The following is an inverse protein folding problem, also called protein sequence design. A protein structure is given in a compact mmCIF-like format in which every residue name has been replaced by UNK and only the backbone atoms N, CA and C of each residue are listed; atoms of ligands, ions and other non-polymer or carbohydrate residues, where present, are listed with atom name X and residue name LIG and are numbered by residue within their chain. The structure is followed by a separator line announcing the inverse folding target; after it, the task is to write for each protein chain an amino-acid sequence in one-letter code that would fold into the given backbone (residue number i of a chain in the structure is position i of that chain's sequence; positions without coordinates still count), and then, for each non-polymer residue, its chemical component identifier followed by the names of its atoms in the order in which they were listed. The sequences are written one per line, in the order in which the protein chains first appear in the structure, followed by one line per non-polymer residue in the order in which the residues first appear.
data_IF_717969439361
#
_entry.id   IF_717969439361
#
_cell.length_a   1.000
_cell.length_b   1.000
_cell.length_c   1.000
_cell.angle_alpha   90.00
_cell.angle_beta   90.00
_cell.angle_gamma   90.00
#
_symmetry.space_group_name_H-M   'P 1'
#
loop_
_entity.id
_entity.type
_entity.pdbx_description
1 polymer ?
#
# COMPACT_ATOMS: atom_id res chain seq x y z
N UNK A 1 -2.51 61.24 45.91
CA UNK A 1 -2.45 60.30 45.02
C UNK A 1 -1.84 58.62 45.02
N UNK A 2 -3.12 58.36 44.16
CA UNK A 2 -3.30 56.48 44.68
C UNK A 2 -2.33 56.10 43.25
N UNK A 3 -1.28 55.57 43.47
CA UNK A 3 -0.76 54.90 42.77
C UNK A 3 -0.93 53.27 42.27
N UNK A 4 -1.25 53.15 41.01
CA UNK A 4 -2.22 52.22 40.54
C UNK A 4 -0.73 51.36 40.21
N UNK A 5 -0.46 49.99 40.84
CA UNK A 5 0.92 49.27 40.32
C UNK A 5 0.08 48.52 38.78
N UNK A 6 0.17 48.48 37.68
CA UNK A 6 0.17 47.49 36.92
C UNK A 6 0.88 46.14 36.90
N UNK A 7 0.31 44.86 37.03
CA UNK A 7 1.43 43.64 37.27
C UNK A 7 0.64 43.22 35.57
N UNK A 8 1.50 43.48 34.94
CA UNK A 8 1.59 42.69 33.99
C UNK A 8 2.34 41.40 33.68
N UNK A 9 1.04 40.00 33.78
CA UNK A 9 1.64 38.50 33.91
C UNK A 9 1.67 37.99 32.31
N UNK A 10 2.89 38.37 31.90
CA UNK A 10 3.39 37.12 30.76
C UNK A 10 2.84 35.56 30.79
N UNK A 11 2.05 34.95 30.47
CA UNK A 11 1.93 34.49 30.64
C UNK A 11 3.21 33.75 29.21
N UNK A 12 3.91 32.63 29.73
CA UNK A 12 4.50 31.90 28.93
C UNK A 12 3.40 31.22 27.63
N UNK A 13 3.32 31.79 26.38
CA UNK A 13 2.98 30.19 25.54
C UNK A 13 3.77 29.64 25.44
N UNK A 14 3.01 28.35 25.74
CA UNK A 14 4.36 26.75 25.68
C UNK A 14 3.61 26.77 24.08
N UNK A 15 4.62 27.50 23.43
CA UNK A 15 3.99 26.97 21.95
C UNK A 15 5.01 25.18 22.20
N UNK A 16 3.80 24.12 21.74
CA UNK A 16 4.10 23.27 21.89
C UNK A 16 4.37 23.03 20.33
N UNK A 17 5.81 22.85 20.42
CA UNK A 17 6.51 22.10 19.03
C UNK A 17 6.08 21.45 18.54
N UNK A 18 4.79 21.23 16.94
CA UNK A 18 4.41 19.98 16.91
C UNK A 18 5.49 18.98 16.49
N UNK A 19 6.04 18.18 16.82
CA UNK A 19 6.90 16.96 16.19
C UNK A 19 6.33 16.52 14.67
N UNK A 20 7.22 17.55 14.42
CA UNK A 20 7.44 16.49 12.43
C UNK A 20 6.99 15.14 12.88
N UNK A 21 6.32 14.66 12.55
CA UNK A 21 6.53 13.12 12.15
C UNK A 21 7.44 12.65 11.40
N UNK A 22 8.48 12.02 11.78
CA UNK A 22 9.61 11.84 11.90
C UNK A 22 10.04 10.40 12.34
N UNK A 23 9.34 9.30 11.32
CA UNK A 23 9.37 7.66 11.38
C UNK A 23 10.71 7.30 11.30
N UNK A 24 11.87 7.98 11.15
CA UNK A 24 12.97 7.40 10.83
C UNK A 24 13.80 5.73 11.06
N UNK A 25 12.86 5.99 12.19
CA UNK A 25 13.45 4.44 12.94
C UNK A 25 12.34 3.17 12.53
N UNK A 26 11.22 3.73 11.90
CA UNK A 26 10.45 2.83 11.08
C UNK A 26 10.94 2.11 10.28
N UNK A 27 11.88 3.16 9.31
CA UNK A 27 12.17 2.64 7.91
C UNK A 27 14.08 2.03 8.29
N UNK A 28 14.61 1.33 7.24
CA UNK A 28 15.44 1.01 6.86
C UNK A 28 16.27 0.54 7.82
N UNK A 29 15.39 -0.53 8.16
CA UNK A 29 15.93 -1.98 8.97
C UNK A 29 17.60 -2.49 8.22
N UNK A 30 18.44 -2.30 8.63
CA UNK A 30 19.75 -3.18 7.52
C UNK A 30 19.25 -4.54 7.89
N UNK A 31 19.34 -5.07 6.31
CA UNK A 31 19.15 -7.03 6.20
C UNK A 31 17.81 -6.80 6.27
N UNK A 32 16.71 -6.51 6.68
CA UNK A 32 15.66 -6.25 5.98
C UNK A 32 15.19 -6.26 4.60
N UNK A 33 13.30 -7.31 4.80
CA UNK A 33 13.32 -6.81 2.92
C UNK A 33 13.39 -5.80 2.70
N UNK A 34 13.32 -4.74 2.63
CA UNK A 34 13.24 -3.35 2.15
C UNK A 34 14.37 -3.03 2.51
N UNK A 35 15.94 -3.16 2.88
CA UNK A 35 17.04 -2.61 2.77
C UNK A 35 17.40 -2.01 1.39
N UNK A 36 17.67 -0.68 1.84
CA UNK A 36 17.44 -0.21 0.45
C UNK A 36 19.18 -0.29 -0.08
N UNK A 37 20.19 -0.52 0.18
CA UNK A 37 21.64 -0.94 0.45
C UNK A 37 22.01 -2.30 -0.29
N UNK A 38 20.76 -3.06 -0.20
CA UNK A 38 20.23 -4.30 -0.58
C UNK A 38 19.92 -4.67 -2.18
N UNK A 39 20.25 -5.29 -2.78
CA UNK A 39 19.98 -5.40 -4.20
C UNK A 39 19.80 -6.93 -4.19
N UNK A 40 18.65 -7.53 -3.47
CA UNK A 40 17.99 -8.98 -3.41
C UNK A 40 17.42 -9.71 -4.64
N UNK A 41 17.96 -10.69 -4.59
CA UNK A 41 17.56 -11.95 -5.93
C UNK A 41 16.63 -12.76 -5.57
N UNK A 42 15.32 -12.00 -5.98
CA UNK A 42 13.98 -13.22 -5.45
C UNK A 42 13.73 -14.37 -6.76
N UNK A 43 14.24 -15.30 -6.61
CA UNK A 43 13.66 -16.90 -7.36
C UNK A 43 12.36 -17.10 -6.57
N UNK A 44 11.49 -17.75 -8.10
CA UNK A 44 10.62 -18.16 -7.97
C UNK A 44 10.29 -19.27 -9.09
N UNK A 45 9.77 -20.53 -8.19
CA UNK A 45 10.08 -21.84 -8.78
C UNK A 45 8.08 -22.25 -8.98
N UNK A 46 7.34 -22.08 -9.53
CA UNK A 46 5.97 -22.87 -9.95
C UNK A 46 6.05 -23.78 -10.43
N UNK A 47 5.45 -24.95 -9.52
CA UNK A 47 5.32 -26.45 -9.60
C UNK A 47 4.36 -26.71 -10.83
N UNK A 48 3.37 -26.06 -11.20
CA UNK A 48 2.48 -26.14 -12.77
C UNK A 48 3.20 -24.97 -14.04
N UNK A 49 3.61 -25.87 -15.03
CA UNK A 49 4.31 -25.55 -16.04
C UNK A 49 3.58 -24.45 -16.65
N UNK A 50 1.89 -24.44 -16.76
CA UNK A 50 1.33 -23.43 -17.17
C UNK A 50 0.75 -22.43 -16.56
N UNK A 51 1.68 -21.58 -14.79
CA UNK A 51 1.62 -20.96 -14.00
C UNK A 51 1.19 -19.64 -14.41
N UNK A 52 1.50 -19.41 -16.00
CA UNK A 52 1.39 -17.94 -16.29
C UNK A 52 0.50 -17.30 -17.33
N UNK A 53 -0.20 -18.57 -17.79
CA UNK A 53 -1.72 -18.87 -18.47
C UNK A 53 -2.78 -19.06 -17.33
N UNK A 54 -2.57 -19.89 -16.32
CA UNK A 54 -3.38 -19.97 -14.80
C UNK A 54 -3.37 -18.14 -14.32
N UNK A 55 -2.39 -17.74 -14.16
CA UNK A 55 -2.81 -16.59 -13.41
C UNK A 55 -3.16 -15.23 -14.12
N UNK A 56 -2.72 -15.09 -15.59
CA UNK A 56 -3.03 -14.36 -16.48
C UNK A 56 -5.07 -14.56 -16.84
N UNK A 57 -5.51 -15.78 -17.01
CA UNK A 57 -6.78 -15.99 -17.16
C UNK A 57 -7.92 -15.41 -15.77
N UNK A 58 -6.98 -16.04 -14.26
CA UNK A 58 -7.39 -15.51 -13.25
C UNK A 58 -7.42 -13.93 -12.89
N UNK A 59 -6.44 -13.08 -13.43
CA UNK A 59 -6.41 -12.00 -13.27
C UNK A 59 -7.33 -11.20 -13.24
N UNK A 60 -8.83 -11.87 -14.57
CA UNK A 60 -9.91 -11.11 -15.28
C UNK A 60 -10.89 -11.88 -14.18
N UNK A 61 -11.01 -13.05 -13.92
CA UNK A 61 -12.13 -13.83 -13.03
C UNK A 61 -12.59 -14.18 -12.68
N UNK A 62 -11.17 -14.10 -11.26
CA UNK A 62 -11.04 -14.19 -9.97
C UNK A 62 -9.53 -13.63 -9.75
N UNK A 63 -9.59 -12.23 -9.55
CA UNK A 63 -8.52 -11.48 -9.08
C UNK A 63 -7.42 -11.97 -7.26
N UNK A 64 -8.41 -12.91 -6.81
CA UNK A 64 -7.50 -12.64 -5.97
C UNK A 64 -7.39 -14.26 -6.15
N UNK A 65 -7.48 -15.48 -6.71
CA UNK A 65 -7.22 -16.58 -6.93
C UNK A 65 -5.29 -16.34 -6.74
N UNK A 66 -4.78 -17.80 -6.43
CA UNK A 66 -3.59 -17.72 -6.26
C UNK A 66 -3.32 -18.98 -6.74
N UNK A 67 -1.87 -18.94 -7.20
CA UNK A 67 -0.86 -20.80 -7.05
C UNK A 67 -0.01 -20.72 -6.30
N UNK A 68 0.35 -22.32 -5.94
CA UNK A 68 1.39 -22.18 -4.88
C UNK A 68 2.69 -22.28 -6.09
N UNK A 69 3.59 -21.53 -5.15
CA UNK A 69 5.06 -21.72 -5.96
C UNK A 69 5.84 -21.71 -4.92
N UNK A 70 7.55 -21.90 -4.90
CA UNK A 70 8.21 -22.02 -3.72
C UNK A 70 9.20 -20.30 -4.18
N UNK A 71 9.79 -19.82 -3.08
CA UNK A 71 10.26 -18.73 -2.66
C UNK A 71 11.59 -18.81 -2.40
N UNK A 72 13.02 -18.88 -2.88
CA UNK A 72 13.89 -18.93 -2.49
C UNK A 72 14.90 -17.40 -2.51
N UNK A 73 15.28 -17.14 -1.41
CA UNK A 73 16.11 -15.79 -1.44
C UNK A 73 17.01 -15.77 -0.08
N UNK A 74 18.19 -15.47 -0.77
CA UNK A 74 19.54 -15.86 0.14
C UNK A 74 20.06 -16.99 0.28
N UNK A 75 19.76 -17.93 -0.09
CA UNK A 75 19.83 -19.54 -0.22
C UNK A 75 18.44 -19.71 1.09
N UNK A 76 17.38 -19.61 1.25
CA UNK A 76 16.50 -19.94 2.04
C UNK A 76 15.50 -20.15 1.18
N UNK A 77 14.97 -21.37 1.25
CA UNK A 77 13.82 -21.72 0.40
C UNK A 77 12.30 -21.93 1.27
N UNK A 78 11.23 -21.18 0.45
CA UNK A 78 10.34 -20.85 1.82
C UNK A 78 8.80 -21.48 0.64
N UNK A 79 8.84 -22.48 1.01
CA UNK A 79 7.62 -23.83 0.15
C UNK A 79 6.20 -23.25 0.23
N UNK A 80 5.20 -23.22 -0.68
CA UNK A 80 4.13 -23.33 -0.96
C UNK A 80 3.71 -21.76 -0.46
N UNK A 81 4.00 -20.83 -1.00
CA UNK A 81 3.58 -19.51 -1.43
C UNK A 81 2.23 -19.07 -1.83
N UNK A 82 1.52 -18.34 -1.70
CA UNK A 82 0.53 -18.03 -3.02
C UNK A 82 0.83 -16.42 -3.57
N UNK A 83 0.70 -16.98 -4.95
CA UNK A 83 1.21 -16.31 -5.93
C UNK A 83 0.32 -15.63 -7.03
N UNK A 84 0.06 -14.55 -7.20
CA UNK A 84 -0.92 -14.24 -8.13
C UNK A 84 -0.32 -13.00 -8.59
N UNK A 85 -0.78 -12.48 -10.22
CA UNK A 85 -0.72 -11.09 -10.69
C UNK A 85 -1.26 -9.89 -10.19
N UNK A 86 -1.01 -8.87 -10.40
CA UNK A 86 -1.04 -7.64 -9.42
C UNK A 86 -1.45 -6.65 -10.62
N UNK A 87 -2.02 -5.21 -10.27
CA UNK A 87 -1.83 -4.13 -11.11
C UNK A 87 -3.05 -4.22 -11.71
N UNK A 88 -3.17 -2.79 -12.89
CA UNK A 88 -4.35 -2.80 -13.67
C UNK A 88 -3.85 -2.73 -14.83
N UNK A 89 -3.79 -1.32 -15.55
CA UNK A 89 -2.53 -1.46 -16.49
C UNK A 89 -1.21 -1.50 -16.70
N UNK A 90 -0.66 -1.78 -15.43
CA UNK A 90 0.77 -2.20 -15.34
C UNK A 90 0.67 -3.71 -15.75
N UNK A 91 -0.14 -5.01 -16.01
CA UNK A 91 -0.47 -5.50 -16.02
C UNK A 91 -0.72 -6.41 -17.28
N UNK A 92 -2.15 -5.48 -17.77
CA UNK A 92 -2.89 -5.84 -19.36
C UNK A 92 -2.05 -5.34 -20.06
N UNK A 93 -1.34 -3.95 -20.23
CA UNK A 93 -0.50 -3.59 -21.45
C UNK A 93 0.83 -4.45 -21.68
N UNK A 94 1.57 -4.68 -20.54
CA UNK A 94 2.93 -5.79 -21.06
C UNK A 94 1.98 -7.17 -21.62
N UNK A 95 1.45 -7.77 -20.24
CA UNK A 95 0.71 -9.22 -21.08
C UNK A 95 0.13 -9.05 -22.26
N UNK A 96 -0.38 -8.41 -22.30
CA UNK A 96 -1.14 -8.02 -24.27
C UNK A 96 0.08 -8.00 -25.23
N UNK A 97 0.98 -7.49 -25.04
CA UNK A 97 2.20 -7.23 -25.65
C UNK A 97 3.01 -8.57 -25.62
N UNK A 98 2.94 -9.56 -25.08
CA UNK A 98 3.15 -10.79 -24.67
C UNK A 98 4.75 -10.53 -23.89
N UNK A 99 5.14 -9.79 -23.57
CA UNK A 99 5.97 -9.62 -22.37
C UNK A 99 5.93 -9.99 -21.21
N UNK A 100 6.81 -11.29 -20.45
CA UNK A 100 6.93 -11.75 -19.34
C UNK A 100 6.57 -11.05 -17.83
N UNK A 101 7.33 -9.73 -17.78
CA UNK A 101 7.30 -9.16 -17.17
C UNK A 101 6.67 -8.31 -16.68
N UNK A 102 5.74 -8.81 -15.72
CA UNK A 102 4.68 -8.46 -15.23
C UNK A 102 4.49 -8.52 -13.44
N UNK A 103 3.77 -7.74 -13.10
CA UNK A 103 3.50 -7.57 -12.02
C UNK A 103 3.14 -8.29 -10.76
N UNK A 104 3.97 -8.94 -9.90
CA UNK A 104 3.60 -9.59 -8.74
C UNK A 104 2.94 -9.93 -7.59
N UNK A 105 2.12 -10.38 -6.90
CA UNK A 105 1.82 -10.02 -5.12
C UNK A 105 1.86 -11.52 -4.60
N UNK A 106 3.01 -11.94 -3.71
CA UNK A 106 3.00 -12.44 -3.40
C UNK A 106 2.48 -12.78 -2.33
N UNK A 107 2.00 -13.80 -1.20
CA UNK A 107 1.75 -14.19 -0.02
C UNK A 107 2.28 -15.05 0.87
N UNK A 108 3.10 -14.99 1.66
CA UNK A 108 4.10 -15.65 2.13
C UNK A 108 2.80 -16.60 3.24
N UNK A 109 1.92 -16.59 3.62
CA UNK A 109 1.53 -16.80 4.75
C UNK A 109 -0.07 -17.80 4.25
N UNK A 110 -0.18 -17.68 2.95
CA UNK A 110 -1.19 -18.02 2.25
C UNK A 110 -1.57 -19.67 2.52
N UNK A 111 -0.68 -20.83 2.13
CA UNK A 111 -0.91 -21.84 2.49
C UNK A 111 -0.29 -22.25 3.80
N UNK A 112 0.57 -21.83 4.13
CA UNK A 112 1.76 -22.22 5.48
C UNK A 112 1.39 -21.18 6.22
N UNK A 113 0.37 -21.14 7.94
CA UNK A 113 0.57 -20.13 8.87
C UNK A 113 1.88 -19.98 8.90
N UNK A 114 2.15 -18.44 9.23
CA UNK A 114 2.74 -18.33 10.39
C UNK A 114 4.09 -17.64 8.89
N UNK A 115 4.09 -17.90 8.42
CA UNK A 115 5.56 -18.10 6.81
C UNK A 115 5.72 -16.55 7.09
N UNK A 116 7.12 -15.99 6.33
CA UNK A 116 7.37 -14.93 6.45
C UNK A 116 8.89 -14.74 5.90
N UNK A 117 8.45 -14.11 4.52
CA UNK A 117 9.80 -13.90 4.18
C UNK A 117 10.67 -12.09 4.75
N UNK A 118 11.80 -12.49 5.63
CA UNK A 118 12.47 -11.73 6.25
C UNK A 118 11.51 -10.56 7.15
N UNK A 119 10.37 -10.96 7.73
CA UNK A 119 9.56 -11.08 8.63
C UNK A 119 8.51 -10.16 8.12
N UNK A 120 7.66 -10.29 6.89
CA UNK A 120 6.69 -9.96 6.10
C UNK A 120 6.30 -10.80 5.44
N UNK A 121 4.79 -10.70 5.42
CA UNK A 121 3.84 -12.05 5.39
C UNK A 121 3.67 -11.40 3.85
N UNK A 122 3.56 -10.57 3.08
CA UNK A 122 3.52 -10.02 1.58
C UNK A 122 4.29 -9.76 0.97
N UNK A 123 4.86 -9.53 -0.28
CA UNK A 123 6.08 -9.00 -0.99
C UNK A 123 5.15 -8.58 -1.93
N UNK A 124 5.51 -7.17 -2.71
CA UNK A 124 4.61 -6.57 -4.10
C UNK A 124 5.99 -6.70 -4.76
N UNK A 125 6.05 -7.18 -6.24
CA UNK A 125 6.90 -6.52 -6.93
C UNK A 125 6.01 -5.64 -8.20
N UNK A 126 6.60 -4.80 -8.61
CA UNK A 126 6.11 -3.69 -9.14
C UNK A 126 6.93 -4.08 -10.76
N UNK A 127 6.77 -4.28 -12.08
CA UNK A 127 7.34 -3.88 -12.85
C UNK A 127 7.80 -3.28 -13.71
N UNK A 128 7.76 -1.56 -12.82
CA UNK A 128 8.62 -0.39 -13.08
C UNK A 128 7.68 -0.23 -14.91
N UNK A 129 6.52 -0.24 -15.06
CA UNK A 129 5.79 -0.42 -16.36
C UNK A 129 5.77 1.29 -16.68
N UNK A 130 6.12 1.99 -17.52
CA UNK A 130 6.54 3.06 -18.08
C UNK A 130 7.38 3.92 -17.05
N UNK A 131 8.05 3.35 -16.17
CA UNK A 131 9.49 3.97 -15.30
C UNK A 131 10.81 3.48 -16.12
N UNK A 132 11.31 3.63 -16.62
CA UNK A 132 12.77 3.53 -17.38
C UNK A 132 13.81 3.99 -16.61
N UNK A 133 13.49 4.26 -15.70
CA UNK A 133 14.28 4.63 -14.52
C UNK A 133 14.62 3.97 -13.38
N UNK A 134 13.48 3.58 -13.02
CA UNK A 134 13.05 2.10 -11.49
C UNK A 134 13.14 3.34 -10.81
N UNK A 135 13.14 4.88 -10.58
CA UNK A 135 13.66 5.53 -9.35
C UNK A 135 12.18 6.52 -9.12
N UNK A 136 10.76 6.30 -9.91
CA UNK A 136 9.85 6.95 -9.45
C UNK A 136 9.34 6.79 -7.99
N UNK A 137 9.07 5.44 -7.66
CA UNK A 137 8.29 4.91 -6.38
C UNK A 137 9.14 5.09 -5.40
N UNK A 138 10.44 4.72 -5.90
CA UNK A 138 11.47 4.59 -4.48
C UNK A 138 11.60 6.39 -4.13
N UNK A 139 12.20 6.98 -5.03
CA UNK A 139 12.04 8.73 -5.01
C UNK A 139 11.08 9.29 -4.22
N UNK A 140 9.83 9.19 -4.43
CA UNK A 140 8.29 9.58 -4.33
C UNK A 140 8.10 8.61 -2.61
N UNK A 141 8.48 7.38 -2.55
CA UNK A 141 8.85 7.12 -1.03
C UNK A 141 9.67 7.70 -0.21
N UNK A 142 11.00 8.00 -0.84
CA UNK A 142 11.94 8.96 0.43
C UNK A 142 11.43 9.86 0.60
N UNK A 143 10.85 10.51 -0.14
CA UNK A 143 10.79 11.96 -0.13
C UNK A 143 9.09 12.16 0.78
N UNK A 144 7.82 11.58 0.74
CA UNK A 144 6.36 10.94 1.58
C UNK A 144 6.65 10.57 2.81
N UNK A 145 7.93 9.86 3.04
CA UNK A 145 8.18 8.99 4.29
C UNK A 145 8.53 10.27 5.59
N UNK A 146 9.01 11.37 5.44
CA UNK A 146 9.63 12.44 5.72
C UNK A 146 8.25 13.22 6.61
N UNK A 147 7.05 13.04 5.94
CA UNK A 147 5.66 13.96 6.45
C UNK A 147 4.58 12.99 6.81
N UNK A 148 4.49 11.82 6.29
CA UNK A 148 3.51 10.83 6.50
C UNK A 148 3.85 9.34 6.19
N UNK A 149 3.10 8.35 6.92
CA UNK A 149 2.98 7.01 6.65
C UNK A 149 3.31 6.87 5.27
N UNK A 150 4.40 5.99 5.40
CA UNK A 150 4.76 5.77 3.12
C UNK A 150 5.16 3.77 3.50
N UNK A 151 4.57 3.32 2.44
CA UNK A 151 5.51 2.13 2.57
C UNK A 151 6.72 2.09 1.84
N UNK A 152 7.42 0.72 2.53
CA UNK A 152 8.93 0.86 2.98
C UNK A 152 8.63 0.45 0.80
N UNK A 153 9.93 1.13 0.26
CA UNK A 153 10.42 0.82 -0.95
C UNK A 153 12.30 0.44 -1.18
N UNK A 154 12.22 -0.54 -2.03
CA UNK A 154 13.32 -0.90 -2.52
C UNK A 154 13.56 -1.46 -4.12
N UNK A 155 14.72 -2.42 -4.53
CA UNK A 155 14.54 -2.73 -5.47
C UNK A 155 14.83 -4.28 -5.52
N UNK A 156 14.56 -5.41 -6.25
CA UNK A 156 15.10 -6.43 -6.03
C UNK A 156 14.93 -7.01 -7.54
N UNK A 157 15.80 -7.98 -7.80
CA UNK A 157 16.09 -8.91 -9.22
C UNK A 157 15.25 -10.39 -8.90
N UNK A 158 14.27 -10.39 -9.83
CA UNK A 158 13.51 -11.31 -9.97
C UNK A 158 14.25 -12.14 -11.37
N UNK A 159 13.57 -14.06 -10.78
CA UNK A 159 14.16 -14.49 -11.57
C UNK A 159 12.67 -16.11 -10.95
N UNK A 160 12.09 -16.52 -12.35
CA UNK A 160 11.01 -16.89 -12.14
C UNK A 160 11.27 -18.11 -13.58
N UNK A 161 11.00 -19.48 -12.52
CA UNK A 161 11.64 -20.97 -13.53
C UNK A 161 13.43 -20.63 -14.24
N UNK A 162 14.51 -20.42 -13.31
CA UNK A 162 15.29 -19.38 -12.97
C UNK A 162 15.54 -18.88 -14.77
N UNK A 163 14.73 -17.99 -15.17
CA UNK A 163 15.01 -17.02 -16.07
C UNK A 163 14.81 -15.73 -15.32
N UNK A 164 15.57 -15.00 -15.55
CA UNK A 164 15.67 -13.21 -15.56
C UNK A 164 14.80 -12.53 -15.92
N UNK A 165 13.73 -12.02 -15.16
CA UNK A 165 12.38 -11.18 -15.97
C UNK A 165 13.15 -9.52 -15.49
N UNK A 166 14.56 -9.30 -14.80
CA UNK A 166 14.71 -7.88 -14.81
C UNK A 166 14.80 -7.45 -13.14
N UNK A 167 14.58 -6.26 -13.69
CA UNK A 167 14.80 -5.45 -12.08
C UNK A 167 13.35 -5.51 -11.66
N UNK A 168 12.67 -5.14 -10.31
CA UNK A 168 11.66 -4.86 -10.20
C UNK A 168 11.40 -3.87 -8.66
N UNK A 169 10.34 -3.07 -8.50
CA UNK A 169 10.00 -1.79 -7.38
C UNK A 169 9.42 -3.45 -6.40
N UNK A 170 10.49 -3.58 -5.39
CA UNK A 170 9.75 -4.62 -4.27
C UNK A 170 9.02 -3.32 -3.41
N UNK A 171 7.80 -3.16 -3.07
CA UNK A 171 7.26 -2.31 -2.44
C UNK A 171 6.03 -2.73 -1.09
N UNK A 172 6.84 -2.05 -0.08
CA UNK A 172 5.33 -2.86 1.14
C UNK A 172 4.21 -3.10 1.59
N UNK A 173 3.39 -4.02 1.74
CA UNK A 173 2.22 -4.36 1.63
C UNK A 173 1.46 -3.05 2.95
N UNK A 174 0.62 -2.17 1.84
CA UNK A 174 -0.24 -1.53 3.14
C UNK A 174 -1.61 -2.80 3.67
N UNK A 175 -1.70 -2.94 5.37
CA UNK A 175 -2.12 -4.11 5.59
C UNK A 175 -1.96 -3.75 6.79
N UNK A 176 -2.20 -4.69 7.75
CA UNK A 176 -2.33 -4.83 9.52
C UNK A 176 -1.30 -4.71 9.80
N UNK A 177 -0.15 -5.42 9.73
CA UNK A 177 1.57 -5.11 9.69
C UNK A 177 1.75 -3.61 9.39
N UNK A 178 1.72 -2.92 8.52
CA UNK A 178 1.71 -1.71 8.34
C UNK A 178 1.09 -0.50 9.04
N UNK A 179 -0.06 -0.84 9.15
CA UNK A 179 -0.70 0.08 10.60
C UNK A 179 -0.37 -0.16 11.58
N UNK A 180 0.16 -1.49 12.35
CA UNK A 180 0.64 -1.74 13.20
C UNK A 180 1.67 -0.77 13.27
N UNK A 181 2.85 -0.69 12.25
CA UNK A 181 4.30 -0.34 12.50
C UNK A 181 4.01 1.18 12.62
N UNK A 182 2.73 1.98 11.72
CA UNK A 182 2.71 3.28 12.21
C UNK A 182 1.74 3.93 13.43
N UNK A 183 0.68 3.25 12.96
CA UNK A 183 -0.21 3.69 14.06
C UNK A 183 -0.72 3.26 15.52
N UNK A 184 0.53 1.60 15.96
CA UNK A 184 0.64 1.17 16.85
C UNK A 184 -0.99 0.59 17.56
N UNK A 185 -1.78 0.53 16.02
CA UNK A 185 -2.86 -0.39 16.21
C UNK A 185 -3.42 -0.73 14.74
N UNK A 186 -3.94 -2.15 14.72
CA UNK A 186 -3.76 -3.05 13.53
C UNK A 186 -5.28 -3.17 13.57
N UNK A 187 -6.38 -2.65 14.24
CA UNK A 187 -7.46 -3.13 14.08
C UNK A 187 -7.85 -1.77 13.57
N UNK A 188 -7.87 -0.45 13.14
CA UNK A 188 -7.98 0.48 12.61
C UNK A 188 -8.48 0.48 11.73
N UNK A 189 -9.45 1.64 10.94
CA UNK A 189 -10.61 1.61 9.74
C UNK A 189 -9.27 1.46 8.64
N UNK A 190 -9.39 1.13 7.93
CA UNK A 190 -8.72 0.76 6.92
C UNK A 190 -9.64 0.47 4.94
N UNK A 191 -9.25 1.49 4.43
CA UNK A 191 -9.67 1.47 2.91
C UNK A 191 -8.97 1.42 1.85
N UNK A 192 -9.53 0.68 0.72
CA UNK A 192 -8.42 0.83 -0.77
C UNK A 192 -9.38 1.66 -1.29
N UNK A 193 -9.16 2.99 -1.77
CA UNK A 193 -9.59 3.86 -2.50
C UNK A 193 -9.20 3.17 -3.87
N UNK A 194 -9.77 2.50 -4.66
CA UNK A 194 -9.94 2.01 -5.93
C UNK A 194 -11.22 1.33 -6.66
N UNK A 195 -11.30 1.62 -7.37
CA UNK A 195 -12.43 1.78 -8.58
C UNK A 195 -12.52 0.00 -8.89
N UNK A 196 -13.36 -0.27 -8.97
CA UNK A 196 -13.85 -1.85 -9.52
C UNK A 196 -13.44 -1.64 -11.16
N UNK A 197 -12.67 -1.41 -11.67
CA UNK A 197 -12.36 -1.59 -13.05
C UNK A 197 -11.32 -1.89 -13.42
N UNK A 198 -11.44 -2.71 -14.36
CA UNK A 198 -10.04 -3.25 -15.09
C UNK A 198 -9.73 -2.70 -16.53
N UNK A 199 -8.18 -2.13 -16.64
CA UNK A 199 -7.92 -0.84 -17.62
C UNK A 199 -8.28 -2.63 -18.95
N UNK A 200 -9.15 -1.88 -19.72
CA UNK A 200 -9.72 -2.02 -21.25
C UNK A 200 -10.85 -3.02 -20.82
N UNK A 201 -11.77 -2.92 -19.57
CA UNK A 201 -13.19 -3.94 -19.93
C UNK A 201 -13.88 -2.29 -19.25
N UNK A 202 -15.00 -2.98 -20.42
CA UNK A 202 -15.80 -1.86 -20.28
C UNK A 202 -16.53 -2.15 -18.78
N UNK A 203 -16.89 -1.13 -17.37
CA UNK A 203 -17.64 -1.91 -16.76
C UNK A 203 -18.90 -0.78 -16.61
N UNK A 204 -20.27 -1.71 -16.24
CA UNK A 204 -21.11 -0.40 -15.87
C UNK A 204 -21.28 0.11 -14.61
N UNK A 205 -20.40 0.07 -13.59
CA UNK A 205 -19.56 0.71 -12.57
C UNK A 205 -19.29 1.87 -12.67
N UNK A 206 -19.17 3.35 -12.47
CA UNK A 206 -18.65 4.32 -12.41
C UNK A 206 -18.31 4.62 -10.90
N UNK A 207 -17.47 3.83 -10.15
CA UNK A 207 -16.92 3.65 -8.85
C UNK A 207 -16.22 5.05 -9.01
N UNK A 208 -16.03 5.97 -8.80
CA UNK A 208 -15.17 7.12 -8.52
C UNK A 208 -14.71 6.95 -6.97
N UNK A 209 -13.78 7.12 -6.25
CA UNK A 209 -13.35 7.15 -4.88
C UNK A 209 -12.87 8.70 -4.35
N UNK A 210 -13.50 9.47 -5.37
CA UNK A 210 -13.19 10.77 -4.90
C UNK A 210 -14.43 11.87 -3.56
N UNK A 211 -14.39 10.63 -2.59
CA UNK A 211 -15.36 11.77 -1.18
C UNK A 211 -16.44 12.17 -1.64
N UNK A 212 -16.92 12.14 -2.54
CA UNK A 212 -18.42 12.73 -2.83
C UNK A 212 -19.81 11.91 -2.31
N UNK A 213 -20.31 13.07 -1.99
CA UNK A 213 -21.69 12.38 -0.89
C UNK A 213 -22.51 12.00 -1.47
N UNK A 214 -23.18 10.58 -1.68
CA UNK A 214 -24.01 9.94 -2.36
C UNK A 214 -25.28 9.51 -1.82
N UNK A 215 -24.90 9.52 0.07
CA UNK A 215 -26.30 9.10 0.71
C UNK A 215 -25.64 8.50 2.00
N UNK A 216 -26.67 8.25 3.05
CA UNK A 216 -26.18 7.25 4.27
C UNK A 216 -26.11 6.06 3.90
N UNK A 217 -26.36 5.21 2.50
CA UNK A 217 -26.27 3.86 2.38
C UNK A 217 -25.11 3.44 1.66
N UNK A 218 -24.07 2.70 2.87
CA UNK A 218 -22.64 2.38 2.20
C UNK A 218 -22.99 1.52 1.21
N UNK A 219 -23.95 0.97 0.43
CA UNK A 219 -24.05 0.30 -0.40
C UNK A 219 -23.67 1.10 -1.90
N UNK A 220 -24.10 2.35 -1.83
CA UNK A 220 -23.59 3.53 -2.81
C UNK A 220 -22.10 3.54 -3.09
N UNK A 221 -20.99 3.14 -2.11
CA UNK A 221 -19.84 3.52 -2.04
C UNK A 221 -19.02 2.08 -2.49
N UNK A 222 -19.66 0.64 -2.71
CA UNK A 222 -19.12 -0.24 -2.98
C UNK A 222 -18.25 -0.67 -4.15
N UNK A 223 -18.72 0.46 -5.25
CA UNK A 223 -17.43 0.16 -6.56
C UNK A 223 -16.99 1.19 -6.35
N UNK A 224 -16.30 2.17 -5.14
CA UNK A 224 -15.40 3.20 -4.77
C UNK A 224 -14.47 2.82 -4.00
N UNK A 225 -14.92 1.98 -3.04
CA UNK A 225 -13.76 1.99 -1.81
C UNK A 225 -14.33 0.74 -1.49
N UNK A 226 -12.78 -0.16 -0.93
CA UNK A 226 -12.51 -1.64 -0.85
C UNK A 226 -12.22 -1.61 0.44
N UNK A 227 -13.12 -2.45 1.78
CA UNK A 227 -13.03 -1.82 2.84
C UNK A 227 -11.72 -3.30 3.39
N UNK A 228 -10.90 -2.81 3.72
CA UNK A 228 -9.64 -3.87 4.31
C UNK A 228 -9.56 -4.66 5.74
N UNK A 229 -10.39 -3.52 6.85
CA UNK A 229 -10.72 -3.92 7.92
C UNK A 229 -11.74 -4.47 8.37
N UNK A 230 -12.02 -4.89 9.69
CA UNK A 230 -13.12 -5.93 9.69
C UNK A 230 -14.76 -4.39 9.98
N UNK A 231 -14.08 -3.71 9.96
CA UNK A 231 -15.61 -2.50 9.84
C UNK A 231 -15.03 -1.64 9.34
N UNK A 232 -15.94 -0.73 9.24
CA UNK A 232 -15.22 0.97 8.78
C UNK A 232 -16.60 1.62 8.12
N UNK A 233 -17.38 1.28 7.21
CA UNK A 233 -18.23 1.88 6.62
C UNK A 233 -19.06 2.87 7.05
N UNK A 234 -19.28 3.13 8.88
CA UNK A 234 -19.75 4.23 9.34
C UNK A 234 -18.84 5.53 9.30
N UNK A 235 -17.22 4.80 9.49
CA UNK A 235 -16.56 5.92 9.78
C UNK A 235 -16.46 7.04 8.48
N UNK A 236 -16.40 6.05 7.26
CA UNK A 236 -16.04 6.62 5.79
C UNK A 236 -17.31 7.37 5.60
N UNK A 237 -18.47 7.19 6.06
CA UNK A 237 -19.56 7.58 5.73
C UNK A 237 -19.45 9.20 6.63
N UNK A 238 -19.18 8.82 7.76
CA UNK A 238 -19.17 10.15 8.37
C UNK A 238 -17.88 10.57 7.75
N UNK A 239 -17.01 10.70 7.69
CA UNK A 239 -16.00 11.15 6.78
C UNK A 239 -16.50 12.35 5.87
N UNK A 240 -17.20 11.16 4.72
CA UNK A 240 -17.60 12.16 3.44
C UNK A 240 -18.87 12.74 3.79
N UNK A 241 -19.38 12.23 4.59
CA UNK A 241 -20.50 14.05 4.71
C UNK A 241 -20.14 15.20 5.83
N UNK A 242 -19.28 14.92 6.56
CA UNK A 242 -18.56 15.96 6.99
C UNK A 242 -17.96 16.85 6.45
N UNK A 243 -17.02 16.47 4.78
CA UNK A 243 -16.65 17.24 4.22
C UNK A 243 -17.50 17.81 2.83
N UNK A 244 -18.56 17.15 2.95
CA UNK A 244 -19.69 17.64 1.72
C UNK A 244 -20.43 18.42 2.79
N UNK A 245 -21.14 18.05 3.83
CA UNK A 245 -22.26 19.18 4.14
C UNK A 245 -22.15 19.85 5.62
N UNK A 246 -20.72 19.29 6.56
CA UNK A 246 -20.36 19.85 7.34
C UNK A 246 -18.76 19.97 7.87
N UNK A 247 -18.75 20.88 6.95
CA UNK A 247 -17.13 21.09 6.84
C UNK A 247 -16.24 21.60 8.05
N UNK A 248 -17.20 22.75 8.91
CA UNK A 248 -17.02 23.19 9.85
C UNK A 248 -16.46 22.20 11.38
N UNK A 249 -16.52 20.79 11.10
CA UNK A 249 -16.42 19.98 11.94
C UNK A 249 -15.55 19.07 11.50
N UNK A 250 -14.81 19.09 10.61
CA UNK A 250 -14.10 18.58 9.95
C UNK A 250 -12.84 17.95 10.67
N UNK A 251 -11.96 19.06 11.68
CA UNK A 251 -10.89 19.15 12.48
C UNK A 251 -11.45 17.72 13.97
N UNK A 252 -12.31 17.49 13.87
CA UNK A 252 -13.18 16.58 14.72
C UNK A 252 -12.58 14.81 14.27
N UNK A 253 -12.79 15.02 13.03
CA UNK A 253 -12.84 13.67 12.14
C UNK A 253 -11.45 13.63 11.60
N UNK A 254 -11.04 14.57 11.22
CA UNK A 254 -9.41 14.62 10.15
C UNK A 254 -8.45 14.82 10.85
N UNK A 255 -7.09 14.56 10.92
CA UNK A 255 -6.31 15.06 11.44
C UNK A 255 -5.72 15.98 10.09
N UNK A 256 -6.15 17.31 10.21
CA UNK A 256 -6.43 18.02 9.11
C UNK A 256 -4.98 18.37 8.73
N UNK A 257 -3.91 18.50 9.98
CA UNK A 257 -2.58 19.30 9.82
C UNK A 257 -1.62 17.87 8.71
N UNK A 258 -1.92 16.64 9.29
CA UNK A 258 -1.50 15.35 8.27
C UNK A 258 -1.70 15.86 6.70
N UNK A 259 -2.95 16.10 6.74
CA UNK A 259 -3.38 15.79 5.31
C UNK A 259 -2.71 16.90 4.46
N UNK A 260 -2.71 17.76 4.80
CA UNK A 260 -2.43 18.76 4.82
C UNK A 260 -0.50 18.91 4.00
N UNK A 261 -0.10 18.25 5.13
CA UNK A 261 1.52 17.83 4.79
C UNK A 261 1.41 16.95 3.41
N UNK A 262 0.34 16.53 2.98
CA UNK A 262 0.60 15.60 1.80
C UNK A 262 0.66 16.05 0.70
N UNK A 263 0.02 17.47 0.73
CA UNK A 263 -0.04 18.31 -0.52
C UNK A 263 1.19 19.19 -0.54
#
# INVERSE_FOLDING_TARGET
MKKYFFFLIIFPFLATSQTLYNPQDLYEAPGGLFDRDSLRSIYVDFQDPNYHSILADSFFTNPDYRIPANITLNGVTYDSVGIRYKGNSTFVLPNNNGSPKVPYNIDMNYWLAGQKLLGKKKVKLANAWMDATFAKEFTASKIYRKYLPTPEVNLAKLYVQNNYLGLYVNTESINKQFVKKHFDEKNGVLFKCDPVQVFGQTTTTNGEPNLNWLGNDSTLYYDSYILKSDKGWAELLQLINTLNNNTAEIDSILNVDSVLLAF
#
